data_IF_455627096395
#
_entry.id   IF_455627096395
#
_cell.length_a   1.000
_cell.length_b   1.000
_cell.length_c   1.000
_cell.angle_alpha   90.00
_cell.angle_beta   90.00
_cell.angle_gamma   90.00
#
_symmetry.space_group_name_H-M   'P 1'
#
loop_
_entity.id
_entity.type
_entity.pdbx_description
1 polymer ?
#
# COMPACT_ATOMS: atom_id res chain seq x y z
N UNK A 1 -25.36 8.99 -6.26
CA UNK A 1 -24.46 9.09 -5.00
C UNK A 1 -23.00 8.76 -5.13
N UNK A 2 -22.45 10.09 -4.66
CA UNK A 2 -20.93 9.59 -4.96
C UNK A 2 -20.14 8.76 -4.96
N UNK A 3 -19.12 8.04 -5.27
CA UNK A 3 -18.22 7.05 -5.13
C UNK A 3 -17.63 7.41 -4.21
N UNK A 4 -17.65 6.22 -3.50
CA UNK A 4 -16.84 6.18 -2.25
C UNK A 4 -14.98 5.74 -2.73
N UNK A 5 -15.04 5.58 -3.92
CA UNK A 5 -13.71 5.04 -3.94
C UNK A 5 -13.68 5.89 -5.57
N UNK A 6 -12.32 6.93 -5.89
CA UNK A 6 -12.16 7.49 -7.14
C UNK A 6 -11.48 6.89 -7.97
N UNK A 7 -10.75 6.70 -8.62
CA UNK A 7 -9.99 6.09 -9.62
C UNK A 7 -9.83 6.77 -11.17
N UNK A 8 -8.55 7.12 -11.39
CA UNK A 8 -7.68 7.92 -12.07
C UNK A 8 -6.39 7.36 -12.92
N UNK A 9 -6.27 7.45 -14.06
CA UNK A 9 -4.99 7.20 -14.50
C UNK A 9 -4.15 8.32 -15.09
N UNK A 10 -3.12 8.29 -14.55
CA UNK A 10 -1.87 9.68 -15.24
C UNK A 10 -0.85 8.96 -15.66
N UNK A 11 -0.49 8.51 -17.36
CA UNK A 11 -0.08 8.03 -17.59
C UNK A 11 -0.07 6.60 -17.61
N UNK A 12 0.83 5.77 -16.83
CA UNK A 12 1.19 4.65 -16.00
C UNK A 12 0.75 4.35 -14.78
N UNK A 13 0.41 5.49 -14.15
CA UNK A 13 0.09 5.64 -12.75
C UNK A 13 -1.58 5.24 -12.76
N UNK A 14 -2.15 4.61 -11.66
CA UNK A 14 -3.21 4.78 -11.08
C UNK A 14 -3.23 5.17 -10.02
N UNK A 15 -4.14 6.20 -9.79
CA UNK A 15 -4.98 6.87 -8.70
C UNK A 15 -5.87 6.99 -8.03
N UNK A 16 -6.19 6.33 -6.78
CA UNK A 16 -6.68 5.73 -6.12
C UNK A 16 -7.31 6.73 -4.94
N UNK A 17 -8.27 7.46 -4.68
CA UNK A 17 -8.98 8.58 -3.62
C UNK A 17 -9.86 7.80 -2.76
N UNK A 18 -9.31 7.74 -1.58
CA UNK A 18 -10.89 7.52 -0.53
C UNK A 18 -11.61 8.78 -0.41
N UNK A 19 -13.25 8.48 -1.00
CA UNK A 19 -13.82 9.43 -1.10
C UNK A 19 -15.18 9.63 0.07
N UNK A 20 -14.74 10.12 1.54
CA UNK A 20 -15.91 9.44 2.79
C UNK A 20 -15.38 10.95 3.36
N UNK A 21 -15.26 11.95 2.92
CA UNK A 21 -14.63 13.07 3.71
C UNK A 21 -15.54 13.90 5.07
N UNK A 22 -15.32 13.88 6.31
CA UNK A 22 -13.44 14.39 6.46
C UNK A 22 -12.71 13.37 7.73
N UNK A 23 -13.33 12.03 6.99
CA UNK A 23 -13.20 10.83 8.40
C UNK A 23 -12.58 9.81 7.23
N UNK A 24 -13.10 9.78 5.77
CA UNK A 24 -12.53 8.99 5.11
C UNK A 24 -12.85 7.20 5.25
N UNK A 25 -13.83 6.99 5.96
CA UNK A 25 -14.38 5.70 6.52
C UNK A 25 -14.21 5.00 5.58
N UNK A 26 -13.65 3.56 5.75
CA UNK A 26 -13.83 2.27 4.87
C UNK A 26 -15.05 1.36 4.97
N UNK A 27 -16.18 2.36 4.13
CA UNK A 27 -17.80 1.79 4.10
C UNK A 27 -17.73 0.38 3.44
N UNK A 28 -18.61 -0.60 3.31
CA UNK A 28 -18.99 -1.65 2.57
C UNK A 28 -18.91 -1.53 1.44
N UNK A 29 -19.11 -0.43 0.50
CA UNK A 29 -18.86 -0.26 -0.56
C UNK A 29 -17.38 0.13 -1.22
N UNK A 30 -16.61 1.32 -0.17
CA UNK A 30 -15.39 1.13 -0.64
C UNK A 30 -14.71 -0.05 -0.63
N UNK A 31 -14.92 -0.71 0.25
CA UNK A 31 -13.98 -2.35 0.62
C UNK A 31 -14.36 -3.13 -0.98
N UNK A 32 -15.87 -2.89 -1.38
CA UNK A 32 -16.41 -3.96 -2.49
C UNK A 32 -15.63 -3.25 -3.88
N UNK A 33 -15.65 -1.82 -3.60
CA UNK A 33 -15.06 -1.48 -5.06
C UNK A 33 -13.32 -1.35 -4.91
N UNK A 34 -12.63 -1.18 -3.48
CA UNK A 34 -11.09 -1.13 -3.89
C UNK A 34 -10.94 -2.99 -3.92
N UNK A 35 -11.56 -4.00 -3.58
CA UNK A 35 -11.16 -5.42 -4.13
C UNK A 35 -11.15 -5.59 -5.87
N UNK A 36 -12.35 -4.89 -6.36
CA UNK A 36 -12.65 -4.93 -7.91
C UNK A 36 -11.71 -4.20 -8.69
N UNK A 37 -11.01 -2.97 -8.38
CA UNK A 37 -10.40 -2.30 -8.67
C UNK A 37 -8.77 -2.84 -8.89
N UNK A 38 -8.78 -3.38 -7.54
CA UNK A 38 -7.38 -4.35 -6.71
C UNK A 38 -7.16 -5.38 -8.43
N UNK A 39 -8.39 -5.99 -8.57
CA UNK A 39 -8.35 -6.86 -9.35
C UNK A 39 -8.13 -6.53 -11.05
N UNK A 40 -9.15 -5.02 -11.20
CA UNK A 40 -8.65 -4.81 -12.71
C UNK A 40 -6.94 -4.05 -12.50
N UNK A 41 -6.61 -3.29 -11.53
CA UNK A 41 -5.42 -3.07 -11.92
C UNK A 41 -4.36 -4.00 -12.01
N UNK A 42 -4.32 -5.34 -11.51
CA UNK A 42 -3.67 -6.57 -11.33
C UNK A 42 -3.87 -6.97 -13.00
N UNK A 43 -4.46 -6.74 -13.60
CA UNK A 43 -4.68 -7.53 -14.99
C UNK A 43 -4.56 -6.58 -16.11
N UNK A 44 -4.38 -5.08 -15.86
CA UNK A 44 -4.10 -4.09 -16.54
C UNK A 44 -2.77 -3.56 -17.05
N UNK A 45 -2.40 -4.30 -18.06
CA UNK A 45 -0.61 -3.77 -18.03
C UNK A 45 -0.20 -2.79 -18.25
N UNK A 46 -1.08 -1.72 -18.65
CA UNK A 46 -1.06 -0.34 -18.90
C UNK A 46 -0.70 0.22 -17.59
N UNK A 47 -0.95 -0.27 -16.46
CA UNK A 47 -0.66 0.69 -15.37
C UNK A 47 0.71 -0.22 -14.49
N UNK A 48 1.40 0.63 -14.31
CA UNK A 48 2.67 -0.28 -13.58
C UNK A 48 3.17 0.48 -12.21
N UNK A 49 2.45 1.55 -11.63
CA UNK A 49 2.18 1.88 -10.27
C UNK A 49 0.91 2.06 -9.99
N UNK A 50 0.63 2.46 -8.88
CA UNK A 50 -0.87 2.39 -7.81
C UNK A 50 -0.31 4.04 -6.62
N UNK A 51 -1.15 4.64 -6.76
CA UNK A 51 -0.99 5.73 -5.82
C UNK A 51 -2.08 5.14 -4.92
N UNK A 52 -2.31 5.17 -3.50
CA UNK A 52 -3.57 5.96 -2.77
C UNK A 52 -3.31 6.99 -1.81
N UNK A 53 -4.70 7.73 -1.84
CA UNK A 53 -4.48 8.85 -1.17
C UNK A 53 -5.99 9.07 -0.51
N UNK A 54 -6.44 10.08 -0.09
CA UNK A 54 -7.52 10.51 0.13
C UNK A 54 -8.17 11.53 -0.07
N UNK A 55 -9.55 12.14 -0.17
CA UNK A 55 -9.97 13.26 -0.34
C UNK A 55 -9.66 14.45 0.95
N UNK A 56 -9.64 15.32 0.41
CA UNK A 56 -9.19 16.82 0.83
C UNK A 56 -8.20 15.91 2.35
N UNK A 57 -7.40 17.37 2.71
CA UNK A 57 -5.82 16.81 3.62
C UNK A 57 -7.16 16.78 5.24
N UNK A 58 -7.86 16.62 5.95
CA UNK A 58 -7.91 16.03 6.85
C UNK A 58 -7.68 14.86 7.40
N UNK A 59 -8.34 14.15 7.06
CA UNK A 59 -6.96 12.69 7.47
C UNK A 59 -7.32 11.63 6.15
N UNK A 60 -6.43 10.67 6.07
CA UNK A 60 -5.88 9.51 5.14
C UNK A 60 -7.13 8.70 5.38
N UNK A 61 -7.74 8.16 6.94
CA UNK A 61 -8.94 7.29 7.38
C UNK A 61 -8.89 7.11 8.70
N UNK A 62 -10.22 6.90 8.82
CA UNK A 62 -9.77 6.31 11.18
C UNK A 62 -10.80 5.06 10.78
N UNK A 63 -10.64 4.46 9.40
CA UNK A 63 -10.99 3.07 9.34
C UNK A 63 -12.12 2.73 9.20
N UNK A 64 -12.72 1.37 9.77
CA UNK A 64 -13.67 0.43 9.28
C UNK A 64 -14.79 1.48 9.64
N UNK A 65 -15.81 1.70 8.70
CA UNK A 65 -17.32 2.54 9.23
C UNK A 65 -17.99 1.57 9.72
N UNK A 66 -17.69 1.30 11.52
CA UNK A 66 -18.24 0.13 12.64
C UNK A 66 -19.66 0.22 12.56
N UNK A 67 -20.11 1.77 12.06
CA UNK A 67 -22.08 1.88 11.89
C UNK A 67 -23.06 0.70 10.99
N UNK A 68 -21.64 0.39 9.97
CA UNK A 68 -22.04 -0.95 9.32
C UNK A 68 -21.85 -2.15 9.69
N UNK A 69 -21.12 -2.49 10.76
CA UNK A 69 -20.21 -3.76 11.07
C UNK A 69 -21.21 -4.86 10.80
N UNK A 70 -23.09 -4.84 11.56
CA UNK A 70 -23.98 -5.62 11.47
C UNK A 70 -24.57 -6.08 9.91
N UNK A 71 -24.71 -4.66 9.27
CA UNK A 71 -24.75 -5.19 7.79
C UNK A 71 -24.23 -5.67 7.08
N UNK A 72 -22.35 -5.38 7.07
CA UNK A 72 -21.60 -5.81 7.03
C UNK A 72 -21.58 -7.82 6.95
N UNK A 73 -22.06 -8.32 8.06
CA UNK A 73 -22.14 -9.57 8.42
C UNK A 73 -23.22 -9.98 8.14
N UNK A 74 -24.36 -9.80 7.60
CA UNK A 74 -25.72 -9.43 6.69
C UNK A 74 -25.52 -9.72 5.59
N UNK A 75 -24.58 -9.02 4.71
CA UNK A 75 -24.54 -8.89 3.35
C UNK A 75 -22.89 -9.93 3.17
N UNK A 76 -22.28 -10.44 3.99
CA UNK A 76 -21.26 -11.35 3.28
C UNK A 76 -21.16 -13.12 4.18
N UNK A 77 -22.45 -12.54 5.08
CA UNK A 77 -23.02 -14.07 5.94
C UNK A 77 -22.53 -14.61 7.03
N UNK A 78 -21.13 -13.78 6.92
CA UNK A 78 -20.55 -14.48 8.88
C UNK A 78 -19.62 -12.73 8.74
N UNK A 79 -19.06 -12.42 9.93
CA UNK A 79 -18.04 -11.87 10.06
C UNK A 79 -16.66 -12.46 10.11
N UNK A 80 -16.57 -13.57 9.92
CA UNK A 80 -15.25 -14.17 9.32
C UNK A 80 -15.25 -13.87 7.73
N UNK A 81 -16.01 -14.25 7.17
CA UNK A 81 -16.60 -13.84 5.47
C UNK A 81 -15.73 -12.22 5.35
N UNK A 82 -16.35 -11.39 6.82
CA UNK A 82 -16.47 -9.89 6.14
C UNK A 82 -15.24 -9.46 6.60
N UNK A 83 -14.55 -10.09 7.65
CA UNK A 83 -12.94 -9.93 7.41
C UNK A 83 -11.90 -10.48 6.38
N UNK A 84 -11.82 -11.83 6.01
CA UNK A 84 -11.59 -12.54 5.21
C UNK A 84 -11.42 -11.72 3.80
N UNK A 85 -12.39 -10.91 3.25
CA UNK A 85 -12.71 -10.14 2.10
C UNK A 85 -11.33 -9.03 2.60
N UNK A 86 -11.32 -8.04 3.95
CA UNK A 86 -9.95 -6.94 3.80
C UNK A 86 -8.73 -7.92 3.73
N UNK A 87 -8.56 -9.09 4.39
CA UNK A 87 -7.53 -9.57 4.29
C UNK A 87 -7.11 -10.48 3.26
N UNK A 88 -7.83 -10.46 2.61
CA UNK A 88 -7.48 -10.76 1.13
C UNK A 88 -7.04 -9.55 0.19
N UNK A 89 -8.19 -8.56 0.44
CA UNK A 89 -7.58 -7.35 -0.54
C UNK A 89 -6.14 -6.64 -0.04
N UNK A 90 -6.30 -6.73 1.26
CA UNK A 90 -4.35 -6.11 1.27
C UNK A 90 -3.93 -7.37 1.30
N UNK A 91 -3.81 -8.62 1.24
CA UNK A 91 -2.51 -9.94 0.58
C UNK A 91 -2.33 -9.08 -0.63
N UNK A 92 -3.81 -9.19 -1.67
CA UNK A 92 -3.76 -9.27 -3.02
C UNK A 92 -2.34 -7.78 -3.25
N UNK A 93 -2.81 -6.58 -2.73
CA UNK A 93 -1.48 -5.44 -3.28
C UNK A 93 -0.84 -5.86 -2.20
N UNK A 94 -0.38 -6.64 -1.24
CA UNK A 94 1.17 -6.74 -0.80
C UNK A 94 1.68 -7.72 -1.75
N UNK A 95 1.41 -9.12 -2.11
CA UNK A 95 1.80 -9.69 -3.45
C UNK A 95 1.68 -9.06 -4.67
N UNK A 96 1.29 -8.00 -4.93
CA UNK A 96 0.54 -7.62 -6.05
C UNK A 96 2.26 -7.09 -6.71
N UNK A 97 2.78 -7.16 -8.25
CA UNK A 97 4.36 -6.92 -8.77
C UNK A 97 3.79 -5.86 -9.59
N UNK A 98 3.09 -4.31 -9.35
CA UNK A 98 2.94 -3.52 -9.33
C UNK A 98 3.42 -2.38 -8.08
N UNK A 99 4.33 -1.69 -8.03
CA UNK A 99 4.04 -0.63 -6.67
C UNK A 99 3.38 0.44 -6.14
N UNK A 100 2.80 -0.15 -5.01
CA UNK A 100 2.13 0.53 -4.60
C UNK A 100 2.35 1.65 -3.10
N UNK A 101 1.77 3.00 -3.68
CA UNK A 101 2.46 4.46 -2.80
C UNK A 101 1.19 4.62 -2.07
N UNK A 102 1.38 4.56 -0.85
CA UNK A 102 0.35 5.60 0.01
C UNK A 102 1.14 6.61 0.48
N UNK A 103 0.00 7.57 0.63
CA UNK A 103 0.09 9.22 1.52
C UNK A 103 -0.87 8.95 2.31
N UNK A 104 -0.04 9.23 3.67
CA UNK A 104 -0.42 9.15 5.45
C UNK A 104 -0.34 10.49 5.94
N UNK A 105 -1.92 11.16 6.10
CA UNK A 105 -1.92 12.26 7.10
C UNK A 105 -3.19 12.30 8.16
N UNK A 106 -2.91 13.29 8.59
CA UNK A 106 -4.35 13.11 9.89
C UNK A 106 -4.76 11.94 10.80
N UNK A 107 -5.76 11.50 10.70
CA UNK A 107 -6.36 10.29 11.34
C UNK A 107 -5.42 9.13 10.27
N UNK A 108 -4.59 8.14 10.46
CA UNK A 108 -4.42 6.65 10.20
C UNK A 108 -4.80 5.46 10.91
N UNK A 109 -6.05 5.17 10.94
CA UNK A 109 -6.60 4.33 12.36
C UNK A 109 -7.12 3.30 11.93
N UNK A 110 -6.84 2.37 12.52
CA UNK A 110 -7.26 0.73 12.59
C UNK A 110 -7.08 0.11 11.05
N UNK A 111 -8.34 -0.15 9.84
CA UNK A 111 -7.97 0.11 9.15
C UNK A 111 -7.57 0.73 8.17
N UNK A 112 -7.79 1.99 8.18
CA UNK A 112 -6.74 2.92 7.83
C UNK A 112 -5.20 3.02 8.30
N UNK A 113 -4.71 2.16 9.10
CA UNK A 113 -3.23 1.63 9.39
C UNK A 113 -2.84 0.19 8.39
N UNK A 114 -3.95 -0.67 8.68
CA UNK A 114 -3.86 -1.83 7.80
C UNK A 114 -3.59 -1.96 6.24
N UNK A 115 -4.41 -1.20 5.94
CA UNK A 115 -4.31 -0.76 4.14
C UNK A 115 -3.02 -0.23 3.70
N UNK A 116 -2.51 0.88 4.54
CA UNK A 116 -1.35 0.99 4.39
C UNK A 116 -0.06 0.05 4.40
N UNK A 117 -0.32 -0.89 5.52
CA UNK A 117 0.67 -1.81 5.85
C UNK A 117 0.82 -2.67 4.69
N UNK A 118 -0.08 -3.21 4.30
CA UNK A 118 0.13 -4.09 2.53
C UNK A 118 0.66 -2.77 1.64
N UNK A 119 1.01 -1.98 1.62
CA UNK A 119 1.28 -0.79 0.28
C UNK A 119 2.97 -0.67 0.65
N UNK A 120 3.35 -1.01 -0.57
CA UNK A 120 5.08 -1.14 -0.76
C UNK A 120 5.83 0.10 -0.22
N UNK A 121 5.24 1.51 -0.29
CA UNK A 121 6.11 2.52 0.20
C UNK A 121 4.40 3.55 0.32
N UNK A 122 5.14 3.99 1.99
CA UNK A 122 4.48 4.43 2.75
C UNK A 122 4.86 6.49 3.11
N UNK A 123 4.11 7.43 2.34
CA UNK A 123 4.68 8.67 2.58
C UNK A 123 3.72 9.28 3.49
N UNK A 124 4.29 10.18 4.52
CA UNK A 124 3.56 10.82 5.72
C UNK A 124 4.15 12.68 5.64
N UNK A 125 2.18 12.68 6.16
CA UNK A 125 2.85 14.63 6.24
C UNK A 125 3.76 14.57 7.28
N UNK A 126 4.65 15.70 7.01
CA UNK A 126 5.35 15.90 7.84
C UNK A 126 4.49 16.84 9.91
N UNK A 127 3.47 16.64 9.22
CA UNK A 127 2.69 17.79 10.12
C UNK A 127 0.89 16.98 10.59
N UNK A 128 0.73 17.12 12.03
CA UNK A 128 -0.94 16.48 12.07
C UNK A 128 -0.94 14.29 11.91
N UNK A 129 -0.09 14.01 11.43
CA UNK A 129 -0.44 12.40 11.70
C UNK A 129 -0.58 12.19 12.64
N UNK A 130 -1.50 11.09 12.57
CA UNK A 130 -1.94 10.67 13.97
C UNK A 130 -1.84 8.73 13.27
N UNK A 131 -0.86 7.98 13.57
CA UNK A 131 -0.83 6.74 13.11
C UNK A 131 -1.01 5.84 14.21
N UNK A 132 -2.42 4.33 13.81
CA UNK A 132 -2.23 3.76 15.33
C UNK A 132 -3.37 2.79 14.73
N UNK A 133 -3.16 1.47 15.71
CA UNK A 133 -4.48 0.64 15.63
C UNK A 133 -5.21 0.49 17.24
N UNK A 134 -6.11 1.36 17.66
CA UNK A 134 -6.17 1.66 18.69
C UNK A 134 -7.77 0.83 19.13
N UNK A 135 -7.59 -0.41 18.64
CA UNK A 135 -8.77 -0.94 18.65
C UNK A 135 -8.49 -1.64 20.27
N UNK A 136 -8.36 -1.90 20.98
CA UNK A 136 -8.36 -2.08 22.19
C UNK A 136 -9.21 -0.89 23.60
N UNK A 137 -8.58 0.07 22.48
CA UNK A 137 -10.12 1.42 23.00
C UNK A 137 -11.40 0.90 23.11
N UNK A 138 -11.83 -0.03 22.00
CA UNK A 138 -13.51 -0.03 22.02
C UNK A 138 -13.51 -1.71 22.43
N UNK A 139 -12.46 -2.43 23.05
CA UNK A 139 -12.62 -3.68 23.64
C UNK A 139 -12.34 -5.03 22.31
N UNK A 140 -11.85 -4.14 21.36
CA UNK A 140 -11.55 -5.05 20.08
C UNK A 140 -10.03 -5.34 19.34
N UNK A 141 -10.22 -6.05 18.52
CA UNK A 141 -8.52 -6.10 18.26
C UNK A 141 -8.84 -6.03 16.98
N UNK A 142 -7.04 -5.50 16.52
CA UNK A 142 -7.03 -5.44 14.47
C UNK A 142 -7.53 -6.71 13.92
N UNK A 143 -8.28 -6.58 12.99
CA UNK A 143 -8.85 -7.51 12.07
C UNK A 143 -8.35 -7.85 10.86
N UNK A 144 -8.18 -7.24 10.15
CA UNK A 144 -7.36 -7.07 8.83
C UNK A 144 -6.05 -6.92 8.55
N UNK A 145 -5.53 -8.13 9.42
CA UNK A 145 -3.73 -8.39 9.39
C UNK A 145 -3.03 -7.37 9.58
N UNK A 146 -3.34 -6.10 10.77
CA UNK A 146 -2.26 -5.43 10.86
C UNK A 146 -1.76 -5.67 12.00
N UNK A 147 -2.15 -6.28 13.12
CA UNK A 147 -0.62 -6.86 14.08
C UNK A 147 0.25 -7.68 13.34
N UNK A 148 -0.29 -8.29 12.77
CA UNK A 148 1.50 -9.39 12.08
C UNK A 148 2.32 -8.30 10.98
N UNK A 149 1.19 -7.15 10.30
CA UNK A 149 2.36 -6.71 9.52
C UNK A 149 3.15 -5.34 9.95
N UNK A 150 1.99 -4.77 11.19
CA UNK A 150 3.01 -3.89 11.80
C UNK A 150 4.17 -4.51 12.62
N UNK A 151 4.32 -5.56 13.30
CA UNK A 151 5.06 -6.44 13.89
C UNK A 151 6.24 -6.45 12.96
N UNK A 152 5.81 -7.40 12.00
CA UNK A 152 7.01 -7.91 10.72
C UNK A 152 7.64 -6.10 9.87
N UNK A 153 6.85 -5.09 10.13
CA UNK A 153 7.65 -3.38 9.83
C UNK A 153 8.41 -2.67 10.55
N UNK A 154 7.83 -2.86 12.12
CA UNK A 154 8.51 -2.19 12.77
C UNK A 154 9.30 -2.92 14.01
N UNK A 155 9.28 -3.83 13.94
CA UNK A 155 9.97 -5.03 15.11
C UNK A 155 8.40 -4.95 16.11
N UNK A 156 8.75 -5.91 17.21
CA UNK A 156 7.91 -6.57 18.25
C UNK A 156 7.96 -5.46 19.80
N UNK A 157 8.78 -4.88 19.71
CA UNK A 157 8.94 -3.96 20.79
C UNK A 157 7.87 -2.36 20.30
N UNK A 158 7.88 -1.94 19.05
CA UNK A 158 7.22 -1.17 18.82
C UNK A 158 5.89 -1.55 18.18
N UNK A 159 5.36 -2.69 17.74
CA UNK A 159 4.11 -3.10 17.45
C UNK A 159 3.62 -3.39 18.36
N UNK A 160 4.54 -3.50 20.00
CA UNK A 160 3.35 -3.84 21.26
C UNK A 160 3.63 -2.66 22.12
N UNK A 161 4.39 -1.34 21.56
CA UNK A 161 3.86 -0.47 22.39
C UNK A 161 2.54 0.44 21.67
N UNK A 162 2.78 0.57 20.59
CA UNK A 162 1.30 1.16 19.61
C UNK A 162 -0.54 0.22 20.05
N UNK A 163 -0.04 -1.17 20.03
CA UNK A 163 -1.00 -2.18 19.67
C UNK A 163 -1.42 -2.24 21.20
N UNK A 164 -0.88 -2.24 21.90
CA UNK A 164 -1.32 -3.22 23.45
C UNK A 164 -1.74 -1.57 24.43
N UNK A 165 -1.13 -0.35 23.98
CA UNK A 165 -1.14 0.61 24.48
C UNK A 165 -2.41 1.64 23.75
N UNK A 166 -2.95 0.86 22.81
CA UNK A 166 -3.50 2.00 21.91
C UNK A 166 -2.88 3.15 21.17
N UNK A 167 -1.67 3.53 21.14
CA UNK A 167 -0.87 4.31 21.05
C UNK A 167 -0.38 4.70 20.01
N UNK A 168 -1.57 6.00 19.75
CA UNK A 168 -1.09 7.09 18.33
C UNK A 168 0.12 7.63 18.11
N UNK A 169 0.96 7.55 17.26
CA UNK A 169 2.48 8.33 16.36
C UNK A 169 2.61 9.40 15.58
N UNK A 170 3.35 10.28 15.73
CA UNK A 170 3.21 10.97 14.86
C UNK A 170 4.16 10.57 13.17
N UNK A 171 3.77 11.72 12.46
CA UNK A 171 5.33 11.15 11.34
C UNK A 171 6.15 10.85 11.59
N UNK A 172 6.77 11.91 12.20
CA UNK A 172 7.95 12.08 12.58
C UNK A 172 8.91 10.92 13.27
N UNK A 173 8.13 9.85 14.12
CA UNK A 173 8.13 8.97 14.69
C UNK A 173 7.72 7.73 14.24
N UNK A 174 6.74 7.77 12.93
CA UNK A 174 6.75 6.38 12.34
C UNK A 174 7.84 6.79 11.08
N UNK A 175 8.24 7.24 10.69
CA UNK A 175 9.99 7.48 9.77
C UNK A 175 11.11 7.24 10.91
N UNK A 176 10.77 7.60 12.36
CA UNK A 176 12.15 6.85 13.04
C UNK A 176 12.04 5.38 13.47
N UNK A 177 10.93 4.80 13.49
CA UNK A 177 10.70 2.92 13.69
C UNK A 177 10.91 2.59 12.69
N UNK A 178 11.12 3.13 11.00
CA UNK A 178 11.01 2.73 9.86
C UNK A 178 9.19 2.09 9.83
N UNK A 179 8.51 2.98 10.27
CA UNK A 179 6.96 2.60 9.56
C UNK A 179 7.21 2.98 8.67
N UNK A 180 7.21 4.49 7.42
CA UNK A 180 7.42 5.06 6.51
C UNK A 180 8.64 5.39 6.09
N UNK A 181 8.72 5.96 4.95
CA UNK A 181 9.76 5.53 4.18
C UNK A 181 10.20 6.98 3.79
N UNK A 182 9.08 8.14 3.87
CA UNK A 182 9.49 9.34 3.57
C UNK A 182 8.67 10.32 4.60
N UNK A 183 8.58 11.59 5.10
CA UNK A 183 7.84 12.26 5.20
C UNK A 183 7.79 13.99 4.94
N UNK A 184 7.36 14.21 4.21
CA UNK A 184 6.54 15.73 3.41
C UNK A 184 5.63 16.33 3.94
N UNK A 185 5.87 18.12 3.62
CA UNK A 185 4.76 18.65 4.02
C UNK A 185 3.24 18.37 3.48
N UNK A 186 2.40 18.42 4.29
CA UNK A 186 1.01 18.20 3.50
C UNK A 186 0.51 18.20 2.34
N UNK A 187 0.73 19.50 1.63
CA UNK A 187 0.25 20.20 1.07
C UNK A 187 0.87 20.03 -0.87
N UNK A 188 2.37 19.03 -0.33
CA UNK A 188 3.80 18.38 -1.39
C UNK A 188 3.03 17.04 -1.55
N UNK A 189 3.01 16.32 -0.22
CA UNK A 189 2.48 15.09 -0.22
C UNK A 189 2.01 13.75 -1.27
N UNK A 190 1.21 14.67 -1.77
CA UNK A 190 0.33 14.10 -3.17
C UNK A 190 1.48 13.85 -4.17
N UNK A 191 1.81 14.94 -4.56
CA UNK A 191 2.51 15.06 -5.49
C UNK A 191 3.89 14.29 -5.23
N UNK A 192 3.94 14.32 -4.53
CA UNK A 192 5.38 13.51 -4.71
C UNK A 192 5.28 12.05 -4.09
N UNK A 193 4.23 11.71 -3.80
CA UNK A 193 3.69 10.52 -3.94
C UNK A 193 3.07 9.64 -5.51
N UNK A 194 3.02 11.22 -6.55
CA UNK A 194 2.57 11.14 -8.01
C UNK A 194 4.38 10.50 -8.71
N UNK A 195 4.85 11.85 -7.93
CA UNK A 195 6.01 11.74 -8.81
C UNK A 195 6.81 10.22 -8.92
N UNK A 196 6.87 9.72 -7.55
CA UNK A 196 7.32 8.67 -6.83
C UNK A 196 6.60 7.30 -7.93
N UNK A 197 5.53 7.56 -7.73
CA UNK A 197 4.68 6.62 -8.66
C UNK A 197 4.92 6.52 -10.53
N UNK A 198 5.66 7.16 -10.81
CA UNK A 198 5.67 7.71 -12.29
C UNK A 198 7.36 7.38 -12.33
N UNK A 199 8.34 7.66 -11.50
CA UNK A 199 9.74 7.26 -11.32
C UNK A 199 9.67 5.35 -11.67
N UNK A 200 8.87 4.76 -10.33
CA UNK A 200 9.03 3.72 -10.79
C UNK A 200 8.12 3.05 -11.97
N UNK A 201 7.65 3.59 -12.42
CA UNK A 201 6.28 3.10 -13.85
C UNK A 201 7.18 3.25 -14.83
N UNK A 202 8.22 4.10 -14.86
CA UNK A 202 9.29 4.29 -15.80
C UNK A 202 10.65 3.10 -15.83
N UNK A 203 10.24 2.52 -14.73
CA UNK A 203 11.08 1.40 -14.48
C UNK A 203 11.17 0.07 -15.86
N UNK A 204 11.61 -0.77 -15.84
CA UNK A 204 11.55 -1.82 -16.94
C UNK A 204 10.85 -2.80 -16.03
N UNK A 205 9.22 -2.95 -16.30
CA UNK A 205 8.59 -3.68 -15.69
C UNK A 205 8.37 -5.05 -15.39
N UNK A 206 9.25 -5.53 -16.07
CA UNK A 206 9.27 -7.24 -15.95
C UNK A 206 10.53 -7.57 -14.67
N UNK A 207 11.41 -6.67 -14.77
CA UNK A 207 12.92 -6.41 -13.79
C UNK A 207 12.52 -5.97 -12.63
N UNK A 208 11.50 -5.27 -12.57
CA UNK A 208 10.66 -4.24 -11.39
C UNK A 208 10.20 -5.42 -10.53
N UNK A 209 8.81 -6.28 -11.85
CA UNK A 209 8.24 -6.87 -11.01
C UNK A 209 8.91 -8.60 -10.16
N UNK A 210 10.17 -8.62 -11.00
CA UNK A 210 10.73 -10.03 -10.57
C UNK A 210 10.98 -9.58 -9.40
N UNK A 211 11.71 -8.35 -9.29
CA UNK A 211 12.27 -8.18 -7.80
C UNK A 211 11.35 -7.91 -6.70
N UNK A 212 10.41 -7.42 -7.07
CA UNK A 212 9.34 -7.00 -5.87
C UNK A 212 9.22 -8.66 -5.55
N UNK A 213 8.90 -9.95 -6.05
CA UNK A 213 8.52 -10.68 -5.88
C UNK A 213 9.52 -11.15 -5.04
N UNK A 214 11.21 -11.10 -5.03
CA UNK A 214 11.65 -11.54 -4.41
C UNK A 214 12.03 -10.98 -3.03
N UNK A 215 11.35 -9.57 -3.15
CA UNK A 215 11.63 -8.30 -1.90
C UNK A 215 10.78 -8.51 -0.97
N UNK A 216 9.00 -8.68 -1.18
CA UNK A 216 7.99 -8.76 -0.88
C UNK A 216 8.10 -10.08 -0.20
N UNK A 217 8.46 -10.02 1.32
CA UNK A 217 8.20 -11.35 2.29
C UNK A 217 9.00 -11.61 2.69
N UNK A 218 10.02 -11.15 2.01
CA UNK A 218 12.07 -11.89 2.34
C UNK A 218 12.17 -12.38 4.03
N UNK A 219 11.76 -11.66 4.49
CA UNK A 219 11.60 -12.01 6.20
C UNK A 219 11.27 -13.35 6.28
N UNK A 220 10.12 -14.02 5.62
CA UNK A 220 9.64 -15.47 5.93
C UNK A 220 10.29 -16.64 5.34
N UNK A 221 11.63 -15.89 4.23
CA UNK A 221 12.40 -16.98 3.89
C UNK A 221 13.84 -16.98 4.53
N UNK A 222 14.67 -17.97 4.05
CA UNK A 222 15.55 -18.09 4.30
C UNK A 222 16.40 -17.64 3.86
N UNK A 223 18.12 -17.00 3.76
CA UNK A 223 19.16 -16.71 2.58
C UNK A 223 18.75 -17.56 0.81
N UNK A 224 19.07 -19.04 1.27
CA UNK A 224 19.30 -20.03 0.67
C UNK A 224 18.03 -19.77 -1.02
N UNK A 225 16.57 -19.44 0.13
CA UNK A 225 15.59 -19.43 -0.90
C UNK A 225 15.33 -17.94 -1.45
N UNK A 226 15.96 -16.92 -0.71
CA UNK A 226 16.00 -15.61 -1.50
C UNK A 226 16.95 -15.95 -2.68
N UNK A 227 18.43 -16.49 -2.46
CA UNK A 227 18.98 -16.35 -3.34
C UNK A 227 18.37 -17.13 -4.63
N UNK A 228 17.84 -18.22 -4.61
CA UNK A 228 17.45 -18.68 -5.62
C UNK A 228 16.40 -18.01 -6.25
N UNK A 229 15.59 -17.47 -5.86
CA UNK A 229 14.76 -16.78 -6.14
C UNK A 229 14.93 -15.21 -6.73
N UNK A 230 16.20 -14.73 -5.92
CA UNK A 230 16.93 -13.62 -7.20
C UNK A 230 17.78 -14.12 -8.24
N UNK A 231 17.72 -15.61 -8.23
CA UNK A 231 18.48 -16.46 -9.51
C UNK A 231 17.50 -16.45 -10.78
N UNK A 232 15.98 -16.70 -10.34
CA UNK A 232 15.03 -17.25 -11.00
C UNK A 232 14.88 -15.48 -11.70
N UNK A 233 14.60 -14.95 -11.03
CA UNK A 233 14.28 -13.16 -11.35
C UNK A 233 15.62 -12.80 -12.69
N UNK A 234 16.66 -13.63 -12.56
CA UNK A 234 17.61 -12.92 -13.15
C UNK A 234 17.40 -13.90 -14.70
N UNK A 235 17.07 -15.05 -14.85
CA UNK A 235 16.50 -15.73 -15.84
C UNK A 235 15.25 -15.30 -16.28
N UNK A 236 14.30 -14.53 -15.75
CA UNK A 236 12.96 -14.02 -16.44
C UNK A 236 13.26 -13.23 -17.04
N UNK A 237 14.51 -12.37 -17.06
CA UNK A 237 14.86 -10.96 -17.16
C UNK A 237 15.92 -10.87 -18.32
N UNK A 238 16.44 -12.45 -18.53
CA UNK A 238 17.73 -11.68 -19.11
C UNK A 238 17.19 -12.12 -21.14
N UNK A 239 17.68 -11.04 -21.31
CA UNK A 239 17.61 -11.09 -23.02
C UNK A 239 15.88 -10.67 -23.53
N UNK A 240 15.57 -9.84 -22.37
CA UNK A 240 14.03 -9.17 -22.85
C UNK A 240 14.03 -7.72 -23.35
N UNK A 241 13.48 -7.32 -23.97
CA UNK A 241 13.54 -5.95 -24.92
C UNK A 241 14.37 -5.13 -23.89
N UNK A 242 13.58 -4.94 -22.67
CA UNK A 242 14.20 -3.67 -21.81
C UNK A 242 15.62 -4.42 -21.09
N UNK A 243 16.17 -5.32 -21.31
CA UNK A 243 17.51 -5.80 -20.61
C UNK A 243 18.31 -5.57 -21.97
N UNK A 244 18.27 -5.79 -23.29
CA UNK A 244 19.00 -4.96 -24.34
C UNK A 244 18.77 -3.64 -24.64
N UNK A 245 17.70 -2.83 -24.63
CA UNK A 245 18.15 -1.46 -24.53
C UNK A 245 18.39 -1.20 -22.93
N UNK A 246 18.64 -1.20 -22.03
CA UNK A 246 19.16 -1.16 -20.92
C UNK A 246 20.61 -1.18 -21.14
N UNK A 247 20.91 -2.23 -21.55
CA UNK A 247 22.76 -2.29 -22.03
C UNK A 247 23.13 -1.87 -23.17
N UNK A 248 22.35 -1.40 -24.08
CA UNK A 248 22.18 -0.56 -25.13
C UNK A 248 22.67 0.82 -25.02
N UNK A 249 21.38 1.32 -24.04
CA UNK A 249 21.81 2.95 -23.90
C UNK A 249 23.20 2.90 -22.76
N UNK A 250 23.28 2.41 -21.88
CA UNK A 250 24.49 2.69 -21.43
C UNK A 250 26.00 2.49 -21.75
N UNK A 251 25.57 1.41 -22.59
CA UNK A 251 26.90 1.48 -23.88
C UNK A 251 26.87 3.00 -24.39
N UNK A 252 26.04 3.26 -25.09
CA UNK A 252 25.85 4.52 -25.85
C UNK A 252 25.88 5.78 -24.85
N UNK A 253 25.72 6.15 -23.61
CA UNK A 253 25.62 6.82 -22.31
C UNK A 253 24.48 7.83 -23.02
N UNK A 254 22.75 7.34 -23.11
CA UNK A 254 21.85 7.83 -23.33
C UNK A 254 21.01 7.40 -22.53
N UNK A 255 19.64 7.93 -22.24
CA UNK A 255 18.57 7.18 -20.95
C UNK A 255 18.36 6.26 -21.95
N UNK A 256 17.96 5.00 -21.28
CA UNK A 256 16.94 3.89 -21.46
C UNK A 256 15.62 4.50 -21.85
N UNK A 257 14.81 3.48 -22.77
CA UNK A 257 13.47 3.60 -23.20
C UNK A 257 13.11 2.57 -22.90
N UNK A 258 12.48 2.00 -21.70
CA UNK A 258 11.68 1.22 -21.41
C UNK A 258 10.39 0.73 -21.34
N UNK A 259 9.72 -0.82 -21.35
CA UNK A 259 8.34 -1.08 -21.48
C UNK A 259 7.64 -0.12 -23.20
N UNK A 260 8.25 -0.50 -24.19
CA UNK A 260 7.92 -0.62 -25.54
C UNK A 260 7.66 -1.64 -26.75
#
# INVERSE_FOLDING_TARGET
MDKSLLFEVDNAVAVLTINDAPYNRMSLDFMDALEETVDEIAKDDAIRAVVLTAAELDNFSVGMNLKQFQEGIERKGSSDALFDQRLKVIDAIERMRKPWIVTMFGYCLGGGLEVPLGCHFRLVAEEGAQIGLPELDLGAVPAWGGSARLTKCVGENHAMDMILRSKKISGKRALEIGLVHEIHPIDELKNVAIALGHELASQPAGALASMMKVLVNSSEKNLEELLLAERSAVHENNNTKDSQEGMLAFLEKRKPQFNK
#
